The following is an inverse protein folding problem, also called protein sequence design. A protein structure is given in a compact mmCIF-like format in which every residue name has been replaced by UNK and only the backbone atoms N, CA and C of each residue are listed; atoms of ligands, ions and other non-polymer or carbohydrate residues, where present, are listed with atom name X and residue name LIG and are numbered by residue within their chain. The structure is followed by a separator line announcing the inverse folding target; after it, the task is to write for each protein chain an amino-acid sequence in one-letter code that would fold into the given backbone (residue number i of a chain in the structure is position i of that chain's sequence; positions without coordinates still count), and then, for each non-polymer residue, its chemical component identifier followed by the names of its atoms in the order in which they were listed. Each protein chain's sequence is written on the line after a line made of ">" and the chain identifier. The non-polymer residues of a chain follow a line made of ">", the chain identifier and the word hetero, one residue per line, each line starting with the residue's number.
data_IF_988738718146
#
_entry.id   IF_988738718146
#
_cell.length_a   1.000
_cell.length_b   1.000
_cell.length_c   1.000
_cell.angle_alpha   90.00
_cell.angle_beta   90.00
_cell.angle_gamma   90.00
#
_symmetry.space_group_name_H-M   'P 1'
#
loop_
_entity.id
_entity.type
_entity.pdbx_description
1 polymer ?
#
# COMPACT_ATOMS: atom_id res chain seq x y z
N UNK A 1 -3.32 -1.25 29.54
CA UNK A 1 -3.09 -1.55 29.13
C UNK A 1 -2.91 -1.22 27.27
N UNK A 2 -2.47 -0.38 26.38
CA UNK A 2 -2.68 -0.03 25.10
C UNK A 2 -2.79 -1.68 24.40
N UNK A 3 -4.11 -1.56 23.75
CA UNK A 3 -4.01 -2.32 22.76
C UNK A 3 -3.53 -2.35 21.72
N UNK A 4 -2.35 -3.42 21.52
CA UNK A 4 -1.67 -3.28 19.81
C UNK A 4 -2.23 -3.47 19.10
N UNK A 5 -2.28 -2.17 18.31
CA UNK A 5 -2.91 -2.44 16.94
C UNK A 5 -2.53 -3.34 16.44
N UNK A 6 -3.82 -4.55 15.79
CA UNK A 6 -3.21 -5.74 14.86
C UNK A 6 -2.40 -5.71 13.25
N UNK A 7 -1.68 -5.52 12.76
CA UNK A 7 -0.80 -5.60 11.87
C UNK A 7 -1.21 -6.52 11.26
N UNK A 8 -1.96 -6.22 9.60
CA UNK A 8 -2.00 -7.30 8.70
C UNK A 8 -0.70 -7.79 8.60
N UNK A 9 -0.70 -8.73 7.66
CA UNK A 9 0.60 -9.56 7.49
C UNK A 9 0.99 -9.26 5.93
N UNK A 10 0.11 -8.34 5.05
CA UNK A 10 0.34 -8.13 3.77
C UNK A 10 0.01 -7.15 3.54
N UNK A 11 1.21 -5.51 3.45
CA UNK A 11 0.48 -4.28 3.10
C UNK A 11 0.70 -4.01 1.54
N UNK A 12 -0.61 -3.79 1.28
CA UNK A 12 -0.78 -3.40 0.42
C UNK A 12 -0.87 -2.20 -0.26
N UNK A 13 -0.36 -1.30 -0.84
CA UNK A 13 0.13 -0.41 -1.53
C UNK A 13 -0.41 -0.18 -2.90
N UNK A 14 -1.78 0.57 -3.24
CA UNK A 14 -2.05 0.70 -4.51
C UNK A 14 -2.47 2.38 -5.29
N UNK A 15 -2.02 2.45 -6.40
CA UNK A 15 -2.14 3.97 -6.94
C UNK A 15 -3.85 4.07 -6.68
N UNK A 16 -4.24 4.62 -6.26
CA UNK A 16 -5.27 5.78 -6.48
C UNK A 16 -5.52 7.29 -7.42
N UNK A 17 -4.43 7.38 -7.51
CA UNK A 17 -4.50 9.08 -8.17
C UNK A 17 -5.57 9.27 -9.17
N UNK A 18 -5.71 8.24 -9.69
CA UNK A 18 -6.70 8.71 -10.94
C UNK A 18 -6.49 9.46 -12.02
N UNK A 19 -5.87 9.98 -12.29
CA UNK A 19 -5.55 11.25 -13.63
C UNK A 19 -4.95 10.13 -15.04
N UNK A 20 -5.30 9.30 -15.14
CA UNK A 20 -5.10 8.39 -15.94
C UNK A 20 -6.29 7.34 -16.21
N UNK A 21 -7.13 6.72 -17.43
CA UNK A 21 -7.84 5.65 -17.07
C UNK A 21 -7.34 4.11 -16.86
N UNK A 22 -6.18 4.20 -17.01
CA UNK A 22 -5.25 3.11 -16.50
C UNK A 22 -5.18 3.12 -14.79
N UNK A 23 -5.00 4.40 -14.29
CA UNK A 23 -4.77 4.50 -13.08
C UNK A 23 -6.29 4.20 -12.32
N UNK A 24 -7.38 4.57 -12.77
CA UNK A 24 -8.56 4.41 -12.43
C UNK A 24 -8.99 2.94 -12.15
N UNK A 25 -8.85 2.57 -13.27
CA UNK A 25 -8.92 1.30 -13.54
C UNK A 25 -7.92 0.01 -12.12
N UNK A 26 -6.77 0.45 -12.21
CA UNK A 26 -6.00 -0.02 -10.81
C UNK A 26 -6.68 -0.04 -9.51
N UNK A 27 -7.20 0.69 -9.81
CA UNK A 27 -7.62 1.41 -8.16
C UNK A 27 -8.83 0.72 -8.44
N UNK A 28 -9.81 0.68 -9.07
CA UNK A 28 -11.48 -0.37 -9.08
C UNK A 28 -10.98 -2.04 -8.87
N UNK A 29 -9.82 -2.05 -9.94
CA UNK A 29 -9.57 -3.92 -10.05
C UNK A 29 -8.85 -4.24 -8.12
N UNK A 30 -8.11 -3.21 -8.36
CA UNK A 30 -7.75 -3.81 -6.54
C UNK A 30 -8.69 -3.85 -5.85
N UNK A 31 -9.65 -2.62 -5.60
CA UNK A 31 -10.73 -2.77 -4.61
C UNK A 31 -11.51 -3.99 -4.62
N UNK A 32 -11.60 -4.66 -6.20
CA UNK A 32 -12.96 -5.57 -6.53
C UNK A 32 -11.93 -7.10 -5.74
N UNK A 33 -10.30 -6.90 -6.12
CA UNK A 33 -9.95 -8.07 -5.37
C UNK A 33 -9.75 -8.10 -4.23
N UNK A 34 -9.58 -6.93 -3.81
CA UNK A 34 -9.46 -6.97 -2.18
C UNK A 34 -10.75 -7.32 -1.07
N UNK A 35 -11.54 -7.01 -1.91
CA UNK A 35 -12.91 -7.52 -1.25
C UNK A 35 -13.37 -8.86 -1.23
N UNK A 36 -12.34 -9.71 -1.73
CA UNK A 36 -11.81 -11.32 -1.76
C UNK A 36 -11.43 -11.85 -1.05
N UNK A 37 -10.26 -10.70 -0.69
CA UNK A 37 -9.16 -10.97 0.35
C UNK A 37 -9.43 -11.51 1.83
N UNK A 38 -8.89 -12.15 2.56
CA UNK A 38 -8.70 -12.22 4.13
C UNK A 38 -7.92 -11.06 4.54
N UNK A 39 -9.19 -9.81 4.83
CA UNK A 39 -8.81 -8.47 5.88
C UNK A 39 -7.83 -8.69 6.79
N UNK A 40 -7.72 -9.65 7.66
CA UNK A 40 -6.84 -10.04 9.08
C UNK A 40 -5.33 -10.29 8.32
N UNK A 41 -5.58 -10.78 7.04
CA UNK A 41 -4.30 -10.75 6.75
C UNK A 41 -3.57 -9.64 5.46
N UNK A 42 -4.41 -8.96 4.91
CA UNK A 42 -4.16 -8.10 4.07
C UNK A 42 -4.75 -6.91 4.54
N UNK A 43 -4.00 -5.67 4.07
CA UNK A 43 -4.07 -4.48 4.36
C UNK A 43 -4.02 -3.74 3.36
N UNK A 44 -4.94 -3.15 2.82
CA UNK A 44 -4.83 -1.68 1.98
C UNK A 44 -4.30 -0.32 3.09
N UNK A 45 -2.83 -0.46 2.22
CA UNK A 45 -1.95 0.60 3.13
C UNK A 45 -2.12 2.31 2.55
N UNK A 46 -1.81 3.42 2.90
CA UNK A 46 -1.85 4.51 2.51
C UNK A 46 -0.73 4.85 1.97
N UNK A 47 -0.37 5.19 0.61
CA UNK A 47 0.50 5.85 -0.06
C UNK A 47 1.18 6.85 0.26
N UNK A 48 -0.03 7.46 0.23
CA UNK A 48 0.39 9.23 0.50
C UNK A 48 0.67 9.75 2.02
N UNK A 49 0.43 8.74 3.19
CA UNK A 49 0.70 8.72 4.11
C UNK A 49 2.03 8.51 4.53
N UNK A 50 2.99 7.70 3.67
CA UNK A 50 4.19 7.30 3.62
C UNK A 50 4.36 8.39 3.11
N UNK A 51 4.29 9.37 1.56
CA UNK A 51 4.57 10.51 1.28
C UNK A 51 4.61 11.98 1.96
N UNK A 52 3.45 11.85 2.87
CA UNK A 52 3.67 12.93 4.01
C UNK A 52 4.38 12.38 5.47
N UNK A 53 5.36 11.20 5.28
CA UNK A 53 6.19 11.09 6.23
C UNK A 53 5.59 11.09 7.39
N UNK A 54 4.13 10.27 7.57
CA UNK A 54 3.24 9.78 8.70
C UNK A 54 3.82 8.89 9.69
N UNK A 55 4.67 9.05 10.92
CA UNK A 55 5.48 8.05 11.37
C UNK A 55 4.59 7.02 11.92
N UNK A 56 3.41 6.92 12.34
CA UNK A 56 2.10 5.77 12.54
C UNK A 56 2.43 4.78 11.10
N UNK A 57 2.07 5.34 9.89
CA UNK A 57 1.88 4.34 8.77
C UNK A 57 3.26 3.62 8.60
N UNK A 58 4.64 4.31 8.65
CA UNK A 58 6.28 3.87 8.24
C UNK A 58 6.37 2.77 8.98
N UNK A 59 5.89 2.95 11.20
CA UNK A 59 6.22 2.38 11.89
C UNK A 59 5.24 0.51 11.84
N UNK A 60 4.20 1.19 10.75
CA UNK A 60 3.34 -0.24 10.90
C UNK A 60 3.41 -0.94 9.27
N UNK A 61 3.78 0.05 8.59
CA UNK A 61 4.44 -0.89 7.85
C UNK A 61 5.46 -1.45 7.92
N UNK A 62 6.34 -1.00 8.33
CA UNK A 62 7.59 -1.88 8.45
C UNK A 62 7.30 -3.30 9.51
N UNK A 63 6.08 -3.41 9.97
CA UNK A 63 5.94 -4.67 10.73
C UNK A 63 5.24 -5.43 9.96
N UNK A 64 4.70 -5.18 8.57
CA UNK A 64 4.24 -5.89 7.76
C UNK A 64 5.22 -6.72 7.10
N UNK A 65 4.48 -8.38 7.04
CA UNK A 65 5.81 -9.29 6.33
C UNK A 65 6.15 -9.46 4.97
N UNK A 66 5.18 -8.52 4.20
CA UNK A 66 5.36 -8.48 3.03
C UNK A 66 4.96 -7.21 2.32
N UNK A 67 5.27 -6.61 1.46
CA UNK A 67 5.19 -4.98 1.17
C UNK A 67 4.79 -5.54 0.03
N UNK A 68 3.72 -5.01 -0.95
CA UNK A 68 3.21 -5.39 -2.18
C UNK A 68 3.22 -4.02 -2.74
N UNK A 69 3.62 -3.27 -3.63
CA UNK A 69 3.12 -2.33 -4.40
C UNK A 69 2.44 -2.47 -5.58
N UNK A 70 1.44 -1.61 -6.16
CA UNK A 70 0.93 -2.03 -7.29
C UNK A 70 0.55 -0.50 -7.97
N UNK A 71 0.88 -0.36 -9.20
CA UNK A 71 1.42 1.15 -10.01
C UNK A 71 0.51 0.92 -11.01
N UNK A 72 -0.28 2.17 -11.19
CA UNK A 72 -1.65 1.99 -12.31
C UNK A 72 -1.11 2.90 -13.53
N UNK A 73 0.24 3.58 -13.46
CA UNK A 73 0.49 4.32 -14.89
C UNK A 73 2.22 4.06 -14.89
N UNK A 74 2.64 4.37 -16.26
CA UNK A 74 4.48 4.72 -16.23
C UNK A 74 4.92 6.12 -15.15
N UNK A 75 4.64 6.71 -14.45
CA UNK A 75 5.10 7.42 -13.67
C UNK A 75 5.67 6.36 -12.23
N UNK A 76 4.97 5.34 -11.97
CA UNK A 76 5.23 4.50 -11.11
C UNK A 76 5.35 5.28 -9.48
N UNK A 77 4.41 5.99 -9.10
CA UNK A 77 4.72 7.08 -8.23
C UNK A 77 4.55 6.36 -7.00
N UNK A 78 3.66 5.18 -6.65
CA UNK A 78 3.64 4.36 -5.70
C UNK A 78 5.12 3.86 -4.89
N UNK A 79 5.67 3.04 -6.04
CA UNK A 79 6.91 2.61 -5.70
C UNK A 79 7.77 3.66 -5.71
N UNK A 80 8.13 4.85 -5.80
CA UNK A 80 8.99 5.63 -6.13
C UNK A 80 8.97 6.59 -4.68
N UNK A 81 7.83 6.70 -4.08
CA UNK A 81 7.45 6.26 -3.04
C UNK A 81 7.98 6.00 -2.28
N UNK A 82 7.63 4.66 -1.97
CA UNK A 82 8.11 3.48 -1.10
C UNK A 82 9.32 3.42 -1.13
N UNK A 83 10.10 3.19 -1.96
CA UNK A 83 11.58 3.04 -2.35
C UNK A 83 12.31 4.37 -1.76
N UNK A 84 11.92 5.69 -1.86
CA UNK A 84 12.60 6.92 -1.42
C UNK A 84 12.59 6.58 -0.32
N UNK A 85 11.46 5.99 0.63
CA UNK A 85 11.38 6.28 2.38
C UNK A 85 11.94 4.65 3.09
N UNK A 86 12.90 3.89 1.92
CA UNK A 86 13.84 3.02 2.08
C UNK A 86 12.73 1.72 2.60
N UNK A 87 11.89 1.61 1.46
CA UNK A 87 10.92 0.76 2.41
C UNK A 87 11.29 -0.59 1.05
N UNK A 88 11.42 -1.82 1.39
CA UNK A 88 11.78 -2.38 0.95
C UNK A 88 10.44 -3.27 -0.32
N UNK A 89 10.20 -3.25 -1.40
CA UNK A 89 9.46 -4.06 -1.74
C UNK A 89 8.99 -5.05 -2.69
N UNK A 90 9.09 -6.53 -2.06
CA UNK A 90 8.74 -7.72 -2.32
C UNK A 90 8.16 -8.16 -2.90
N UNK A 91 6.81 -7.59 -3.70
CA UNK A 91 6.19 -7.76 -4.78
C UNK A 91 5.60 -6.42 -5.51
N UNK A 92 5.88 -6.50 -6.85
CA UNK A 92 5.45 -5.42 -7.73
C UNK A 92 4.70 -5.76 -8.59
#
# INVERSE_FOLDING_TARGET
>A
MKKEEHVPENAIFCCFGCMSSIGTLTGVATLEAYRKLDKEKNGLFCTSAIAAEVPKHRKTTEKAKTIIAIDGSYNKCTKKILERDGLKIDKY
#
